data_IF_999610221897
#
_entry.id   IF_999610221897
#
_cell.length_a   1.000
_cell.length_b   1.000
_cell.length_c   1.000
_cell.angle_alpha   90.00
_cell.angle_beta   90.00
_cell.angle_gamma   90.00
#
_symmetry.space_group_name_H-M   'P 1'
#
loop_
_entity.id
_entity.type
_entity.pdbx_description
1 polymer ?
#
# COMPACT_ATOMS: atom_id res chain seq x y z
N UNK A 1 12.46 17.23 -3.34
CA UNK A 1 13.39 16.09 -2.49
C UNK A 1 14.30 15.12 -3.80
N UNK A 2 15.44 15.82 -3.26
CA UNK A 2 16.25 14.81 -4.35
C UNK A 2 16.45 13.89 -2.86
N UNK A 3 16.97 12.99 -3.09
CA UNK A 3 17.01 11.69 -2.75
C UNK A 3 18.88 11.71 -2.23
N UNK A 4 18.69 11.48 -0.93
CA UNK A 4 20.58 11.57 -0.22
C UNK A 4 21.00 10.09 -0.92
N UNK A 5 20.55 9.26 -1.32
CA UNK A 5 20.86 8.41 -1.75
C UNK A 5 21.18 7.73 -2.92
N UNK A 6 22.08 6.96 -2.98
CA UNK A 6 22.95 6.43 -4.80
C UNK A 6 21.59 5.55 -5.00
N UNK A 7 21.17 5.69 -6.41
CA UNK A 7 20.38 5.03 -7.14
C UNK A 7 20.84 3.73 -7.54
N UNK A 8 19.96 2.63 -6.94
CA UNK A 8 20.47 1.02 -7.27
C UNK A 8 19.35 0.21 -8.14
N UNK A 9 19.37 -0.25 -8.85
CA UNK A 9 18.72 -0.94 -9.59
C UNK A 9 18.17 -2.01 -9.28
N UNK A 10 17.26 -2.53 -9.80
CA UNK A 10 16.04 -4.03 -9.15
C UNK A 10 17.28 -4.67 -9.56
N UNK A 11 17.33 -5.76 -8.77
CA UNK A 11 18.37 -7.31 -8.64
C UNK A 11 17.62 -8.27 -9.10
N UNK A 12 16.17 -8.52 -8.62
CA UNK A 12 15.29 -9.80 -8.43
C UNK A 12 13.97 -9.32 -9.41
N UNK A 13 13.35 -10.69 -9.88
CA UNK A 13 12.33 -10.23 -10.38
C UNK A 13 10.93 -9.45 -9.54
N UNK A 14 11.09 -9.67 -8.78
CA UNK A 14 9.82 -9.41 -7.63
C UNK A 14 10.11 -7.84 -7.47
N UNK A 15 11.76 -7.33 -7.30
CA UNK A 15 12.48 -6.29 -7.38
C UNK A 15 11.83 -5.17 -8.33
N UNK A 16 12.03 -6.02 -9.75
CA UNK A 16 11.79 -5.25 -10.60
C UNK A 16 9.75 -5.19 -11.22
N UNK A 17 9.05 -6.02 -10.49
CA UNK A 17 7.80 -5.62 -10.96
C UNK A 17 7.15 -4.59 -9.83
N UNK A 18 7.67 -4.48 -8.75
CA UNK A 18 7.43 -3.45 -8.22
C UNK A 18 8.07 -1.95 -8.25
N UNK A 19 9.29 -1.77 -8.87
CA UNK A 19 9.88 -0.95 -9.38
C UNK A 19 9.24 -0.36 -10.77
N UNK A 20 8.93 -1.02 -11.65
CA UNK A 20 7.81 -0.99 -13.06
C UNK A 20 6.52 -0.03 -12.32
N UNK A 21 5.83 -0.94 -11.68
CA UNK A 21 4.37 -0.64 -10.85
C UNK A 21 4.46 0.83 -10.21
N UNK A 22 6.01 1.27 -9.45
CA UNK A 22 6.21 2.42 -8.72
C UNK A 22 6.36 3.31 -9.69
N UNK A 23 7.00 3.26 -11.13
CA UNK A 23 7.21 4.28 -11.58
C UNK A 23 5.93 4.62 -12.41
N UNK A 24 5.20 3.52 -13.37
CA UNK A 24 4.02 3.53 -13.50
C UNK A 24 2.61 4.62 -12.51
N UNK A 25 3.08 4.18 -11.42
CA UNK A 25 1.94 5.04 -10.64
C UNK A 25 2.14 6.43 -10.37
N UNK A 26 3.79 6.80 -9.59
CA UNK A 26 4.38 7.67 -9.76
C UNK A 26 4.58 8.73 -10.70
N UNK A 27 4.26 7.91 -11.82
CA UNK A 27 5.27 8.64 -12.81
C UNK A 27 6.46 9.32 -12.75
N UNK A 28 7.48 8.75 -12.49
CA UNK A 28 8.61 8.44 -12.07
C UNK A 28 9.42 7.81 -12.37
N UNK A 29 10.49 7.86 -13.14
CA UNK A 29 11.64 6.72 -13.81
C UNK A 29 13.14 7.55 -13.58
N UNK A 30 14.36 7.09 -13.42
CA UNK A 30 14.60 5.64 -12.63
C UNK A 30 14.02 5.37 -11.16
N UNK A 31 13.11 4.36 -10.88
CA UNK A 31 12.86 3.76 -9.67
C UNK A 31 14.07 3.17 -9.14
N UNK A 32 14.59 3.51 -7.53
CA UNK A 32 15.46 2.64 -7.24
C UNK A 32 14.88 1.67 -6.13
N UNK A 33 15.48 0.81 -5.78
CA UNK A 33 14.85 -0.31 -4.86
C UNK A 33 15.12 0.11 -3.49
N UNK A 34 16.04 1.35 -2.80
CA UNK A 34 16.29 1.84 -1.59
C UNK A 34 15.05 3.13 -1.89
N UNK A 35 14.49 3.69 -2.95
CA UNK A 35 13.59 4.74 -3.03
C UNK A 35 12.52 4.50 -1.66
N UNK A 36 12.04 5.60 -1.04
CA UNK A 36 11.25 5.62 -0.16
C UNK A 36 9.62 5.78 -0.69
N UNK A 37 8.47 5.27 -0.90
CA UNK A 37 7.51 5.28 -1.49
C UNK A 37 6.80 6.98 -1.48
N UNK A 38 6.94 6.85 0.20
CA UNK A 38 6.26 8.49 0.78
C UNK A 38 7.07 9.72 0.06
N UNK A 39 8.59 9.44 0.26
CA UNK A 39 9.36 10.67 0.10
C UNK A 39 9.70 10.79 -1.79
N UNK A 40 9.11 9.58 -2.25
CA UNK A 40 8.65 9.80 -3.55
C UNK A 40 7.52 10.26 -3.89
N UNK A 41 6.61 10.89 -3.11
CA UNK A 41 5.08 11.27 -3.02
C UNK A 41 4.21 10.59 -2.99
N UNK A 42 4.41 9.14 -2.62
CA UNK A 42 3.30 7.90 -2.55
C UNK A 42 2.12 8.84 -1.47
N UNK A 43 1.03 8.13 -1.52
CA UNK A 43 0.23 8.41 -0.43
C UNK A 43 -1.17 6.84 -0.46
N UNK A 44 -1.86 7.23 0.36
CA UNK A 44 -2.75 6.18 0.51
C UNK A 44 -3.23 5.38 -1.02
N UNK A 45 -4.12 6.42 -1.74
CA UNK A 45 -4.04 6.27 -2.58
C UNK A 45 -3.94 5.54 -3.87
N UNK A 46 -3.02 6.29 -4.00
CA UNK A 46 -1.39 5.43 -5.01
C UNK A 46 -1.10 4.24 -4.03
N UNK A 47 -0.80 4.02 -2.83
CA UNK A 47 -0.75 2.43 -2.27
C UNK A 47 -1.40 1.70 -2.87
N UNK A 48 -2.89 1.87 -2.75
CA UNK A 48 -4.10 0.88 -3.18
C UNK A 48 -3.55 0.66 -4.37
N UNK A 49 -3.66 1.23 -5.17
CA UNK A 49 -3.26 1.24 -6.57
C UNK A 49 -2.13 0.30 -6.80
N UNK A 50 -0.90 0.42 -6.39
CA UNK A 50 0.05 -0.40 -6.34
C UNK A 50 -0.38 -1.85 -6.15
N UNK A 51 -1.31 -1.67 -4.56
CA UNK A 51 -1.18 -2.90 -3.88
C UNK A 51 -2.38 -3.91 -4.82
N UNK A 52 -3.26 -3.61 -5.85
CA UNK A 52 -4.55 -4.10 -6.43
C UNK A 52 -3.55 -4.68 -7.70
N UNK A 53 -2.73 -3.44 -8.39
CA UNK A 53 -1.81 -4.49 -9.49
C UNK A 53 -0.63 -4.73 -9.24
N UNK A 54 0.08 -5.11 -8.13
CA UNK A 54 0.81 -5.87 -7.94
C UNK A 54 0.21 -7.24 -7.21
N UNK A 55 -0.77 -7.22 -6.89
CA UNK A 55 -1.89 -8.79 -6.88
C UNK A 55 -1.83 -9.45 -7.82
N UNK A 56 -2.28 -8.66 -8.87
CA UNK A 56 -2.32 -9.40 -10.42
C UNK A 56 -1.11 -9.93 -10.55
N UNK A 57 -0.22 -9.60 -10.49
CA UNK A 57 1.57 -10.38 -10.67
C UNK A 57 1.60 -10.94 -9.20
N UNK A 58 0.83 -11.73 -8.75
CA UNK A 58 0.93 -12.50 -7.60
C UNK A 58 2.34 -12.38 -6.62
N UNK A 59 2.21 -11.01 -6.43
CA UNK A 59 2.69 -10.30 -4.91
C UNK A 59 1.68 -9.46 -4.33
N UNK A 60 1.59 -10.37 -2.78
CA UNK A 60 0.54 -10.05 -2.34
C UNK A 60 1.53 -9.17 -0.62
N UNK A 61 0.88 -8.40 -0.30
CA UNK A 61 1.25 -7.73 1.12
C UNK A 61 0.03 -6.68 1.13
N UNK A 62 0.33 -6.21 2.12
CA UNK A 62 -0.48 -5.01 3.02
C UNK A 62 -0.08 -3.48 2.77
N UNK A 63 -1.30 -2.57 2.94
CA UNK A 63 -0.78 -1.16 3.11
C UNK A 63 0.20 -1.38 4.32
N UNK A 64 -0.32 -1.81 5.59
CA UNK A 64 0.57 -2.01 6.36
C UNK A 64 1.97 -2.37 6.63
N UNK A 65 2.14 -3.61 5.72
CA UNK A 65 3.65 -3.69 5.14
C UNK A 65 4.35 -2.77 4.41
N UNK A 66 3.64 -2.30 3.59
CA UNK A 66 4.36 -0.99 2.81
C UNK A 66 4.76 -0.05 3.76
N UNK A 67 3.39 0.49 4.44
CA UNK A 67 3.99 1.84 5.32
C UNK A 67 5.19 0.87 6.36
N UNK A 68 5.46 0.18 6.47
CA UNK A 68 6.61 -0.71 7.53
C UNK A 68 7.72 -0.77 6.76
N UNK A 69 7.56 -1.20 5.82
CA UNK A 69 8.81 -1.48 4.91
C UNK A 69 8.68 -0.35 3.64
N UNK A 70 9.03 0.54 3.14
CA UNK A 70 8.47 1.86 2.58
C UNK A 70 9.29 1.64 1.41
N UNK A 71 10.38 0.74 1.04
CA UNK A 71 11.22 0.76 0.05
C UNK A 71 11.06 -0.59 -0.77
N UNK A 72 11.08 -0.89 -1.64
CA UNK A 72 11.04 -2.54 -2.50
C UNK A 72 11.89 -3.65 -2.16
N UNK A 73 13.39 -3.03 -1.95
CA UNK A 73 14.37 -3.57 -0.90
C UNK A 73 13.39 -4.68 0.15
N UNK A 74 13.23 -3.62 0.88
CA UNK A 74 12.67 -4.50 2.78
C UNK A 74 10.98 -5.09 2.08
N UNK A 75 10.57 -4.00 1.19
CA UNK A 75 8.97 -5.20 1.06
C UNK A 75 9.16 -6.18 0.15
N UNK A 76 10.01 -6.34 -0.57
CA UNK A 76 10.20 -7.70 -1.22
C UNK A 76 10.69 -9.24 -0.47
N UNK A 77 11.73 -8.40 0.62
CA UNK A 77 12.21 -9.41 2.00
C UNK A 77 11.20 -10.12 2.52
N UNK A 78 9.96 -8.78 2.90
CA UNK A 78 8.79 -9.70 3.80
C UNK A 78 7.79 -10.37 3.52
N UNK A 79 7.65 -10.23 2.24
CA UNK A 79 6.82 -11.10 0.81
C UNK A 79 7.25 -12.72 0.85
N UNK A 80 8.23 -13.27 1.32
CA UNK A 80 8.38 -14.13 1.85
C UNK A 80 8.35 -15.00 2.77
N UNK A 81 7.52 -14.25 3.74
CA UNK A 81 7.26 -14.11 5.11
C UNK A 81 5.74 -14.70 5.61
N UNK A 82 4.63 -14.33 4.24
CA UNK A 82 3.16 -13.69 4.76
C UNK A 82 2.24 -15.15 3.51
N UNK A 83 2.16 -16.02 4.60
CA UNK A 83 1.01 -16.75 4.25
C UNK A 83 -0.19 -16.49 5.16
N UNK A 84 -1.31 -15.79 4.55
CA UNK A 84 -3.09 -15.27 5.07
C UNK A 84 -2.33 -13.92 5.83
N UNK A 85 -2.61 -13.20 4.89
CA UNK A 85 -2.68 -11.88 5.16
C UNK A 85 -4.17 -10.89 5.08
N UNK A 86 -4.94 -12.15 6.48
CA UNK A 86 -6.49 -12.10 6.21
C UNK A 86 -7.44 -10.34 5.81
N UNK A 87 -8.11 -10.26 4.91
CA UNK A 87 -9.06 -9.22 5.14
C UNK A 87 -9.27 -8.05 5.80
N UNK A 88 -8.97 -7.00 4.71
CA UNK A 88 -10.02 -5.94 5.03
C UNK A 88 -11.47 -6.44 5.14
N UNK A 89 -11.75 -6.65 6.36
CA UNK A 89 -13.23 -6.57 6.98
C UNK A 89 -12.97 -6.88 8.46
N UNK A 90 -12.37 -5.90 8.74
CA UNK A 90 -12.67 -5.03 9.96
C UNK A 90 -13.83 -4.36 9.77
N UNK A 91 -15.25 -5.17 10.24
CA UNK A 91 -16.48 -4.67 10.11
C UNK A 91 -16.65 -3.57 11.09
N UNK A 92 -16.65 -2.50 9.89
CA UNK A 92 -16.96 -0.92 10.43
C UNK A 92 -18.35 -0.73 10.22
N UNK A 93 -19.02 -1.69 11.50
CA UNK A 93 -21.05 -1.49 11.74
C UNK A 93 -20.77 -0.53 11.67
N UNK A 94 -21.94 0.01 10.02
CA UNK A 94 -22.16 1.30 9.89
C UNK A 94 -23.33 1.82 11.49
N UNK A 95 -22.33 3.27 11.76
CA UNK A 95 -23.46 3.46 12.81
C UNK A 95 -22.84 3.15 14.21
N UNK A 96 -22.06 2.32 14.51
CA UNK A 96 -20.83 2.15 15.39
C UNK A 96 -20.60 3.11 16.72
N UNK A 97 -20.72 4.58 16.19
CA UNK A 97 -20.24 5.55 17.31
C UNK A 97 -21.40 6.36 17.34
N UNK A 98 -22.98 6.05 16.92
CA UNK A 98 -24.10 6.61 17.03
C UNK A 98 -24.61 5.84 18.54
N UNK A 99 -24.73 6.75 19.61
CA UNK A 99 -26.13 6.14 20.57
C UNK A 99 -26.94 5.81 20.27
N UNK A 100 -27.43 4.51 21.26
CA UNK A 100 -29.24 4.92 20.51
C UNK A 100 -30.14 5.77 20.38
N UNK A 101 -29.47 6.83 21.21
CA UNK A 101 -30.82 8.37 20.97
C UNK A 101 -30.45 8.74 19.92
N UNK A 102 -29.52 8.73 18.71
CA UNK A 102 -29.14 9.51 17.62
C UNK A 102 -29.91 8.31 16.69
N UNK A 103 -29.92 6.92 16.61
CA UNK A 103 -30.65 6.17 15.60
C UNK A 103 -31.92 6.57 16.03
N UNK A 104 -32.73 6.82 17.07
CA UNK A 104 -33.95 7.09 16.88
C UNK A 104 -34.57 8.08 16.64
N UNK A 105 -33.61 9.59 16.24
CA UNK A 105 -34.16 10.60 15.46
C UNK A 105 -34.54 10.76 14.16
N UNK A 106 -33.05 9.94 13.61
CA UNK A 106 -33.09 8.83 12.49
C UNK A 106 -34.29 8.40 11.62
N UNK A 107 -34.90 7.55 12.43
CA UNK A 107 -36.03 6.53 12.15
C UNK A 107 -37.64 7.13 11.90
N UNK A 108 -37.36 8.24 12.93
CA UNK A 108 -38.47 9.41 12.83
C UNK A 108 -38.94 10.06 11.83
N UNK A 109 -38.49 10.65 10.69
CA UNK A 109 -38.53 11.22 9.95
C UNK A 109 -38.72 10.51 8.42
N UNK A 110 -39.70 8.82 9.16
CA UNK A 110 -40.48 8.00 7.68
C UNK A 110 -41.76 8.54 7.61
#
# INVERSE_FOLDING_TARGET
PALDHAFVPPRTPQEKILADLWAEVLRREPIGVHDNFLELGGDSILSIQILTKARERNLNFTLQQLFQHPTIAELVTKLGSSTAGTMITEKVEPFSMLSSEDLAKIQALR
#
